data_IF_346042288719
#
_entry.id   IF_346042288719
#
_cell.length_a   1.000
_cell.length_b   1.000
_cell.length_c   1.000
_cell.angle_alpha   90.00
_cell.angle_beta   90.00
_cell.angle_gamma   90.00
#
_symmetry.space_group_name_H-M   'P 1'
#
loop_
_entity.id
_entity.type
_entity.pdbx_description
1 polymer ?
#
# COMPACT_ATOMS: atom_id res chain seq x y z
N UNK A 1 13.61 14.18 -17.45
CA UNK A 1 13.67 13.45 -17.35
C UNK A 1 14.51 12.94 -16.15
N UNK A 2 14.93 12.71 -15.40
CA UNK A 2 15.40 11.43 -14.64
C UNK A 2 14.83 11.92 -13.28
N UNK A 3 14.22 12.84 -13.05
CA UNK A 3 13.10 13.09 -11.79
C UNK A 3 11.84 12.18 -11.86
N UNK A 4 10.88 11.81 -12.93
CA UNK A 4 9.97 11.23 -13.27
C UNK A 4 10.81 9.48 -12.89
N UNK A 5 11.83 9.34 -13.20
CA UNK A 5 11.81 7.97 -13.07
C UNK A 5 12.28 7.73 -11.37
N UNK A 6 12.90 8.26 -10.40
CA UNK A 6 13.24 8.72 -9.23
C UNK A 6 11.82 8.91 -8.48
N UNK A 7 10.67 9.31 -8.75
CA UNK A 7 9.41 9.76 -7.72
C UNK A 7 8.94 7.99 -7.64
N UNK A 8 8.60 7.81 -6.58
CA UNK A 8 8.39 6.55 -6.12
C UNK A 8 6.61 6.61 -6.48
N UNK A 9 5.82 5.64 -7.24
CA UNK A 9 4.69 5.56 -7.07
C UNK A 9 3.85 4.81 -6.08
N UNK A 10 2.88 5.25 -5.14
CA UNK A 10 2.18 4.35 -4.38
C UNK A 10 0.56 4.85 -4.26
N UNK A 11 0.24 3.39 -3.91
CA UNK A 11 -1.08 2.85 -4.38
C UNK A 11 -1.97 2.93 -3.06
N UNK A 12 -2.74 3.57 -1.96
CA UNK A 12 -3.48 4.25 -0.83
C UNK A 12 -4.41 3.23 -1.06
N UNK A 13 -5.02 2.18 -0.76
CA UNK A 13 -5.92 1.75 -0.02
C UNK A 13 -6.52 1.51 1.15
N UNK A 14 -7.43 2.45 1.39
CA UNK A 14 -7.95 2.14 2.78
C UNK A 14 -9.76 2.72 2.46
N UNK A 15 -10.09 2.46 2.97
CA UNK A 15 -12.08 2.49 3.01
C UNK A 15 -12.16 4.09 3.67
N UNK A 16 -11.81 4.74 4.48
CA UNK A 16 -11.76 6.13 5.40
C UNK A 16 -11.60 6.74 4.39
N UNK A 17 -12.78 8.11 3.81
CA UNK A 17 -12.12 9.01 2.88
C UNK A 17 -10.92 9.93 3.45
N UNK A 18 -10.64 10.38 5.15
CA UNK A 18 -9.74 11.06 5.70
C UNK A 18 -8.58 10.61 5.13
N UNK A 19 -8.59 9.04 6.10
CA UNK A 19 -7.03 8.10 5.75
C UNK A 19 -6.63 8.38 4.59
N UNK A 20 -7.09 8.14 3.69
CA UNK A 20 -6.95 7.94 2.22
C UNK A 20 -6.64 9.72 1.78
N UNK A 21 -7.25 10.79 2.37
CA UNK A 21 -6.52 11.93 1.63
C UNK A 21 -5.10 12.31 2.41
N UNK A 22 -5.80 12.22 4.15
CA UNK A 22 -4.08 12.44 4.84
C UNK A 22 -3.09 11.79 4.30
N UNK A 23 -2.96 10.59 3.68
CA UNK A 23 -1.84 9.67 3.36
C UNK A 23 -1.18 10.09 1.79
N UNK A 24 -2.69 10.54 1.35
CA UNK A 24 -2.43 11.29 -0.27
C UNK A 24 -1.40 12.46 -0.31
N UNK A 25 -1.96 13.37 0.42
CA UNK A 25 -1.47 15.00 1.07
C UNK A 25 -0.37 14.49 1.58
N UNK A 26 0.00 13.17 2.38
CA UNK A 26 1.62 13.88 2.93
C UNK A 26 2.83 13.16 1.94
N UNK A 27 2.10 11.99 1.13
CA UNK A 27 2.78 11.14 0.32
C UNK A 27 3.34 12.43 -0.79
N UNK A 28 2.27 12.95 -1.39
CA UNK A 28 2.62 13.92 -2.54
C UNK A 28 3.71 15.02 -2.02
N UNK A 29 3.59 15.81 -0.99
CA UNK A 29 4.25 16.67 -0.44
C UNK A 29 5.79 16.06 -0.89
N UNK A 30 5.64 14.79 -0.12
CA UNK A 30 7.13 14.23 0.07
C UNK A 30 7.89 14.04 -1.17
N UNK A 31 6.78 14.07 -2.37
CA UNK A 31 7.67 13.80 -3.76
C UNK A 31 7.14 12.52 -4.56
N UNK A 32 6.26 12.14 -4.13
CA UNK A 32 5.24 10.79 -4.79
C UNK A 32 4.26 10.60 -5.27
N UNK A 33 4.15 9.73 -6.45
CA UNK A 33 3.18 9.83 -7.47
C UNK A 33 2.35 8.55 -6.53
N UNK A 34 0.95 9.86 -6.67
CA UNK A 34 -0.67 8.68 -5.81
C UNK A 34 -1.22 8.71 -5.95
N UNK A 35 -2.01 7.21 -6.04
CA UNK A 35 -3.28 6.92 -6.54
C UNK A 35 -4.04 6.72 -5.19
N UNK A 36 -5.53 6.59 -5.48
CA UNK A 36 -6.12 6.04 -3.92
C UNK A 36 -7.20 5.00 -4.48
N UNK A 37 -7.35 4.24 -3.53
CA UNK A 37 -8.45 2.50 -3.34
C UNK A 37 -9.47 3.22 -2.68
N UNK A 38 -10.53 3.00 -2.65
CA UNK A 38 -11.76 2.77 -1.53
C UNK A 38 -11.82 1.63 -1.12
N UNK A 39 -11.87 0.54 -1.64
CA UNK A 39 -12.05 -0.82 -1.30
C UNK A 39 -10.93 -2.19 -2.04
N UNK A 40 -10.88 -3.32 -2.27
CA UNK A 40 -9.99 -4.33 -2.30
C UNK A 40 -10.44 -4.23 -4.31
N UNK A 41 -11.60 -4.19 -4.55
CA UNK A 41 -11.91 -4.53 -6.13
C UNK A 41 -11.15 -3.64 -7.13
N UNK A 42 -11.18 -2.06 -6.54
CA UNK A 42 -10.31 -0.85 -6.97
C UNK A 42 -9.20 -0.79 -6.52
N UNK A 43 -8.48 -1.29 -5.64
CA UNK A 43 -6.84 -1.60 -5.70
C UNK A 43 -6.94 -2.38 -6.78
N UNK A 44 -7.27 -3.59 -7.16
CA UNK A 44 -6.87 -5.02 -7.91
C UNK A 44 -7.30 -4.02 -9.12
N UNK A 45 -7.89 -3.26 -9.92
CA UNK A 45 -7.86 -2.52 -10.82
C UNK A 45 -7.01 -1.87 -11.25
N UNK A 46 -6.83 -0.68 -9.86
CA UNK A 46 -5.90 0.05 -10.07
C UNK A 46 -4.43 -0.29 -10.46
N UNK A 47 -4.43 -1.08 -9.23
CA UNK A 47 -2.90 -1.97 -9.38
C UNK A 47 -2.46 -2.84 -10.74
N UNK A 48 -3.31 -3.07 -11.68
CA UNK A 48 -3.04 -4.00 -13.08
C UNK A 48 -2.82 -2.39 -14.01
N UNK A 49 -3.64 -1.80 -13.69
CA UNK A 49 -3.59 -0.61 -15.18
C UNK A 49 -2.15 0.14 -14.76
N UNK A 50 -2.10 0.91 -13.58
CA UNK A 50 -1.13 1.52 -12.90
C UNK A 50 0.00 1.24 -12.82
N UNK A 51 0.05 -0.14 -12.17
CA UNK A 51 1.82 -0.70 -11.61
C UNK A 51 2.57 0.18 -10.69
N UNK A 52 1.83 0.31 -9.91
CA UNK A 52 2.46 1.39 -8.70
C UNK A 52 3.79 0.31 -7.98
N UNK A 53 4.36 0.98 -6.95
CA UNK A 53 5.95 1.02 -7.01
C UNK A 53 5.67 0.09 -5.89
N UNK A 54 4.70 0.93 -4.87
CA UNK A 54 4.31 0.20 -3.86
C UNK A 54 2.71 0.34 -3.00
N UNK A 55 2.50 -0.56 -2.66
CA UNK A 55 0.54 -0.98 -2.11
C UNK A 55 0.24 -0.67 -0.63
N UNK A 56 -0.14 0.23 -0.31
CA UNK A 56 -0.60 0.21 1.42
C UNK A 56 -1.91 0.14 1.10
N UNK A 57 -2.11 -1.27 2.25
CA UNK A 57 -3.42 -2.01 2.48
C UNK A 57 -3.76 -1.86 3.62
N UNK A 58 -4.96 -1.24 3.84
CA UNK A 58 -5.87 -1.15 5.11
C UNK A 58 -6.51 -2.59 4.99
N UNK A 59 -6.17 -3.22 5.75
CA UNK A 59 -6.58 -5.15 5.81
C UNK A 59 -7.86 -5.33 6.35
N UNK A 60 -8.51 -4.07 7.38
CA UNK A 60 -10.01 -4.13 7.81
C UNK A 60 -11.10 -3.43 6.87
N UNK A 61 -11.51 -3.90 5.62
CA UNK A 61 -12.15 -3.06 4.64
C UNK A 61 -13.56 -3.58 4.66
N UNK A 62 -14.36 -2.83 4.28
CA UNK A 62 -15.70 -4.15 3.79
C UNK A 62 -15.85 -4.32 2.26
N UNK A 63 -16.79 -4.86 1.51
CA UNK A 63 -16.51 -5.24 0.39
C UNK A 63 -15.24 -6.10 0.12
N UNK A 64 -14.87 -5.97 -0.68
CA UNK A 64 -13.29 -7.52 -0.77
C UNK A 64 -12.62 -6.44 0.05
N UNK A 65 -12.26 -7.56 1.29
CA UNK A 65 -11.43 -6.88 1.89
C UNK A 65 -9.99 -6.99 1.70
N UNK A 66 -8.63 -6.28 2.50
CA UNK A 66 -7.50 -6.30 2.26
C UNK A 66 -6.80 -7.76 2.06
N UNK A 67 -7.40 -8.51 2.71
CA UNK A 67 -6.25 -9.92 3.03
C UNK A 67 -6.49 -10.21 1.74
N UNK A 68 -8.07 -10.59 0.91
CA UNK A 68 -8.14 -10.84 -0.07
C UNK A 68 -7.86 -10.37 -0.99
N UNK A 69 -7.74 -8.95 -1.30
CA UNK A 69 -7.27 -8.60 -2.69
C UNK A 69 -5.99 -8.23 -2.61
N UNK A 70 -4.96 -8.73 -1.26
CA UNK A 70 -3.97 -9.08 -1.11
C UNK A 70 -2.60 -10.17 -1.75
N UNK A 71 -4.02 -11.30 -1.56
CA UNK A 71 -3.76 -12.50 -1.44
C UNK A 71 -3.74 -12.54 -3.17
N UNK A 72 -5.11 -12.05 -4.13
CA UNK A 72 -5.51 -11.84 -5.34
C UNK A 72 -3.99 -10.77 -5.92
N UNK A 73 -3.63 -10.04 -5.37
CA UNK A 73 -2.38 -9.31 -6.29
C UNK A 73 -1.20 -10.01 -6.18
N UNK A 74 -1.09 -10.79 -4.77
CA UNK A 74 0.26 -11.98 -5.11
C UNK A 74 0.29 -12.90 -5.66
N UNK A 75 -0.73 -13.47 -6.07
CA UNK A 75 -0.92 -14.79 -7.02
C UNK A 75 -1.15 -13.88 -8.31
N UNK A 76 -1.05 -12.84 -8.94
CA UNK A 76 -1.56 -12.46 -10.32
C UNK A 76 -0.03 -12.31 -11.01
N UNK A 77 0.49 -13.16 -11.91
CA UNK A 77 1.85 -12.69 -12.36
C UNK A 77 2.17 -11.21 -12.76
N UNK A 78 1.21 -10.24 -12.89
CA UNK A 78 1.15 -8.96 -13.37
C UNK A 78 1.48 -7.75 -11.77
N UNK A 79 1.31 -8.32 -11.03
CA UNK A 79 0.71 -7.63 -9.29
C UNK A 79 1.91 -8.28 -9.08
N UNK A 80 2.38 -9.36 -8.64
CA UNK A 80 2.95 -10.22 -7.74
C UNK A 80 4.17 -9.50 -7.51
N UNK A 81 4.98 -8.82 -7.92
CA UNK A 81 6.23 -8.22 -7.70
C UNK A 81 5.64 -6.71 -7.10
N UNK A 82 4.88 -6.14 -6.93
CA UNK A 82 4.56 -5.11 -6.25
C UNK A 82 4.45 -5.24 -4.64
N UNK A 83 5.39 -4.72 -3.76
CA UNK A 83 5.42 -4.92 -2.50
C UNK A 83 3.89 -4.33 -1.96
N UNK A 84 3.64 -4.98 -1.29
CA UNK A 84 2.83 -4.42 -0.05
C UNK A 84 2.57 -4.41 1.20
N UNK A 85 2.37 -3.10 1.83
CA UNK A 85 2.52 -2.79 3.09
C UNK A 85 1.13 -2.70 3.81
N UNK A 86 0.79 -3.89 4.76
CA UNK A 86 -0.23 -3.77 5.50
C UNK A 86 -0.52 -2.77 6.32
N UNK A 87 -1.78 -1.95 6.46
CA UNK A 87 -1.77 -1.50 7.80
C UNK A 87 -3.35 -2.01 8.39
N UNK A 88 -2.94 -2.43 9.81
CA UNK A 88 -4.04 -2.98 10.42
C UNK A 88 -3.90 -2.25 12.06
N UNK A 89 -5.46 -2.56 12.61
CA UNK A 89 -5.82 -1.75 14.20
C UNK A 89 -5.40 -2.76 14.65
N UNK A 90 -5.18 -4.36 14.44
CA UNK A 90 -4.85 -5.27 15.01
C UNK A 90 -3.53 -5.62 15.28
N UNK A 91 -2.33 -5.67 16.00
CA UNK A 91 -1.24 -6.44 15.64
C UNK A 91 -1.02 -7.43 15.55
N UNK A 92 -2.35 -8.19 16.29
CA UNK A 92 -1.89 -9.26 15.87
C UNK A 92 -2.10 -10.78 14.73
N UNK A 93 -2.75 -9.31 13.61
CA UNK A 93 -2.59 -9.43 12.61
C UNK A 93 -1.44 -9.28 11.87
N UNK A 94 -0.24 -9.66 12.37
CA UNK A 94 1.28 -9.32 11.85
C UNK A 94 1.20 -10.62 10.81
N UNK A 95 1.19 -11.32 11.92
CA UNK A 95 0.86 -13.38 11.04
C UNK A 95 0.60 -13.51 9.80
N UNK A 96 -1.00 -13.29 9.96
CA UNK A 96 -1.64 -13.20 8.72
C UNK A 96 -1.55 -12.36 7.72
N UNK A 97 -0.48 -11.74 7.69
CA UNK A 97 -0.69 -10.63 6.92
C UNK A 97 0.47 -11.20 6.22
N UNK A 98 1.38 -11.38 7.22
CA UNK A 98 3.01 -12.32 5.98
C UNK A 98 2.28 -13.31 5.16
N UNK A 99 1.25 -14.17 6.07
CA UNK A 99 0.88 -15.38 5.18
C UNK A 99 -0.14 -14.98 3.56
N UNK A 100 -0.82 -13.72 3.44
CA UNK A 100 -1.33 -13.18 2.51
C UNK A 100 -0.39 -12.68 2.03
N UNK A 101 0.61 -12.52 1.75
CA UNK A 101 1.54 -11.88 0.97
C UNK A 101 2.32 -10.77 1.10
N UNK A 102 2.05 -9.88 2.27
CA UNK A 102 2.20 -8.41 2.68
C UNK A 102 3.85 -8.47 2.67
N UNK A 103 4.38 -7.42 2.49
CA UNK A 103 6.03 -7.39 2.34
C UNK A 103 6.34 -6.41 3.91
N UNK A 104 5.44 -5.81 4.10
CA UNK A 104 5.77 -4.80 5.02
C UNK A 104 4.15 -5.14 6.03
N UNK A 105 3.86 -4.66 7.58
CA UNK A 105 2.97 -4.61 8.34
C UNK A 105 3.11 -3.37 9.31
N UNK A 106 2.17 -2.12 9.43
CA UNK A 106 2.46 -1.12 10.36
C UNK A 106 1.04 -1.47 11.07
N UNK A 107 0.89 -0.98 11.92
CA UNK A 107 -0.08 -0.83 13.00
C UNK A 107 -0.66 0.67 13.19
N UNK A 108 -1.98 0.65 12.94
CA UNK A 108 -3.04 1.98 13.38
C UNK A 108 -3.16 2.42 14.65
N UNK A 109 -3.45 3.65 14.84
CA UNK A 109 -2.75 4.68 13.95
C UNK A 109 -1.37 4.53 13.76
N UNK A 110 -1.46 4.95 12.42
CA UNK A 110 0.07 4.94 11.76
C UNK A 110 0.41 6.33 11.38
N UNK A 111 1.15 7.15 11.87
CA UNK A 111 1.97 8.62 11.36
C UNK A 111 2.22 8.43 9.87
N UNK A 112 1.82 9.14 9.43
CA UNK A 112 2.22 9.49 7.68
C UNK A 112 4.11 9.39 7.73
N UNK A 113 4.67 9.92 8.41
CA UNK A 113 6.33 9.99 8.27
C UNK A 113 6.76 8.80 8.51
N UNK A 114 6.43 7.67 9.19
CA UNK A 114 6.53 6.23 9.85
C UNK A 114 6.04 5.34 8.75
N UNK A 115 5.14 5.66 7.32
CA UNK A 115 5.05 5.13 6.80
C UNK A 115 5.93 5.21 5.57
N UNK A 116 6.09 6.57 5.43
CA UNK A 116 6.99 6.92 4.07
C UNK A 116 8.29 6.02 4.68
N UNK A 117 8.76 6.33 6.01
CA UNK A 117 9.85 5.74 6.62
C UNK A 117 9.94 3.81 5.81
N UNK A 118 8.72 3.63 5.90
CA UNK A 118 8.79 2.40 5.40
C UNK A 118 9.07 1.79 4.61
N UNK A 119 7.91 2.50 3.41
CA UNK A 119 8.27 2.57 1.85
C UNK A 119 9.14 2.64 2.03
N UNK A 120 10.33 3.51 1.97
CA UNK A 120 11.52 3.60 1.74
C UNK A 120 12.62 2.62 1.72
N UNK A 121 12.83 1.74 3.14
CA UNK A 121 13.19 1.12 3.87
C UNK A 121 12.87 -0.41 2.64
N UNK A 122 11.73 -0.33 2.23
CA UNK A 122 11.52 -1.51 1.74
C UNK A 122 11.86 -1.56 0.32
N UNK A 123 11.69 -0.10 -0.63
CA UNK A 123 11.75 -0.25 -1.62
C UNK A 123 13.76 0.50 -2.02
N UNK A 124 14.09 0.25 -0.89
CA UNK A 124 15.72 0.72 -1.01
C UNK A 124 16.40 -0.14 0.43
N UNK A 125 16.35 -1.63 0.17
CA UNK A 125 16.77 -1.96 1.47
C UNK A 125 18.19 -1.94 1.61
N UNK A 126 18.82 -1.77 0.98
CA UNK A 126 20.36 -1.25 1.36
C UNK A 126 20.70 -0.05 1.37
N UNK A 127 19.54 0.85 1.54
CA UNK A 127 20.00 2.37 1.90
C UNK A 127 20.31 2.73 3.55
#
# INVERSE_FOLDING_TARGET
MRKDRTAISVLVVDDDRDARTMYQMFLRHVGCRVRTARDGQVAIDTANDWTPDVIVMDLSMPRLDGWTASRWLKASPATAHIPIIALSAHSEARGDAREAGCDGFLAKPCQPDLLWWEIQALLHPEA
#
